data_IF_017921609397
#
_entry.id   IF_017921609397
#
_cell.length_a   1.000
_cell.length_b   1.000
_cell.length_c   1.000
_cell.angle_alpha   90.00
_cell.angle_beta   90.00
_cell.angle_gamma   90.00
#
_symmetry.space_group_name_H-M   'P 1'
#
loop_
_entity.id
_entity.type
_entity.pdbx_description
1 polymer ?
#
# COMPACT_ATOMS: atom_id res chain seq x y z
N UNK A 1 -36.17 52.15 3.47
CA UNK A 1 -36.25 51.09 2.21
C UNK A 1 -34.62 50.68 2.12
N UNK A 2 -34.45 49.20 3.12
CA UNK A 2 -33.25 48.47 3.17
C UNK A 2 -32.58 47.69 2.12
N UNK A 3 -31.43 48.53 1.56
CA UNK A 3 -30.82 47.46 0.07
C UNK A 3 -30.40 45.96 0.74
N UNK A 4 -31.32 45.46 0.03
CA UNK A 4 -31.27 43.77 0.31
C UNK A 4 -29.89 43.32 -0.54
N UNK A 5 -29.65 43.95 -1.68
CA UNK A 5 -28.67 43.15 -2.57
C UNK A 5 -27.23 43.39 -2.09
N UNK A 6 -26.56 44.27 -1.04
CA UNK A 6 -25.67 44.05 -0.19
C UNK A 6 -25.16 42.65 1.00
N UNK A 7 -26.37 42.15 1.02
CA UNK A 7 -26.23 40.60 1.54
C UNK A 7 -25.95 39.46 1.26
N UNK A 8 -26.31 39.37 -0.25
CA UNK A 8 -26.28 38.19 -0.98
C UNK A 8 -24.98 37.61 -1.47
N UNK A 9 -23.94 38.99 -1.46
CA UNK A 9 -22.80 38.66 -1.77
C UNK A 9 -21.53 37.84 -0.35
N UNK A 10 -22.45 37.83 0.93
CA UNK A 10 -21.63 37.12 1.91
C UNK A 10 -22.26 35.87 2.16
N UNK A 11 -22.67 35.36 1.43
CA UNK A 11 -23.36 33.77 1.04
C UNK A 11 -21.80 33.39 0.34
N UNK A 12 -20.23 33.32 0.44
CA UNK A 12 -19.52 31.89 -0.44
C UNK A 12 -18.77 32.01 0.76
N UNK A 13 -18.42 30.94 0.67
CA UNK A 13 -17.62 29.80 1.25
C UNK A 13 -18.02 29.35 2.65
N UNK A 14 -19.17 28.87 2.98
CA UNK A 14 -19.32 27.70 4.24
C UNK A 14 -17.75 26.62 3.39
N UNK A 15 -17.01 26.27 4.24
CA UNK A 15 -15.82 25.64 4.14
C UNK A 15 -16.61 24.38 4.39
N UNK A 16 -17.28 23.61 3.21
CA UNK A 16 -17.21 22.35 3.61
C UNK A 16 -15.76 21.70 3.95
N UNK A 17 -15.28 21.73 5.02
CA UNK A 17 -14.27 20.84 5.69
C UNK A 17 -15.36 19.63 6.51
N UNK A 18 -16.29 18.66 5.19
CA UNK A 18 -16.70 17.61 5.05
C UNK A 18 -15.43 16.75 5.68
N UNK A 19 -15.09 15.95 6.76
CA UNK A 19 -14.38 15.14 7.10
C UNK A 19 -13.96 14.02 5.93
N UNK A 20 -12.96 13.95 5.35
CA UNK A 20 -12.49 13.28 4.11
C UNK A 20 -12.89 12.06 4.75
N UNK A 21 -13.20 11.11 3.68
CA UNK A 21 -13.69 9.88 4.44
C UNK A 21 -12.35 8.92 4.36
N UNK A 22 -12.43 7.83 5.63
CA UNK A 22 -10.84 7.32 5.61
C UNK A 22 -11.19 6.27 4.64
N UNK A 23 -12.43 5.78 3.48
CA UNK A 23 -12.70 4.76 2.31
C UNK A 23 -12.46 5.96 1.21
N UNK A 24 -11.29 6.67 1.09
CA UNK A 24 -11.59 7.33 -0.05
C UNK A 24 -10.20 6.71 -0.52
N UNK A 25 -10.93 6.26 -1.81
CA UNK A 25 -9.94 5.51 -2.99
C UNK A 25 -8.27 5.97 -3.33
N UNK A 26 -7.15 5.88 -3.23
CA UNK A 26 -6.16 5.97 -3.79
C UNK A 26 -6.47 6.95 -5.25
N UNK A 27 -5.59 8.37 -5.62
CA UNK A 27 -5.57 9.22 -6.49
C UNK A 27 -4.73 9.32 -6.91
N UNK A 28 -3.35 8.58 -7.21
CA UNK A 28 -2.24 9.47 -7.73
C UNK A 28 -2.46 10.61 -8.06
N UNK A 29 -1.10 11.41 -8.65
CA UNK A 29 -1.11 12.90 -9.16
C UNK A 29 -0.77 12.16 -10.71
N UNK A 30 -0.83 12.99 -11.81
CA UNK A 30 -0.50 12.41 -13.10
C UNK A 30 1.31 12.80 -13.00
N UNK A 31 1.65 13.33 -12.43
CA UNK A 31 3.15 13.76 -12.17
C UNK A 31 3.37 13.33 -11.15
N UNK A 32 3.98 12.01 -10.66
CA UNK A 32 4.68 11.30 -9.21
C UNK A 32 5.83 10.40 -9.97
N UNK A 33 5.90 10.38 -8.17
CA UNK A 33 7.66 9.42 -8.40
C UNK A 33 6.77 7.71 -8.52
N UNK A 34 7.35 7.13 -8.75
CA UNK A 34 7.00 5.52 -8.87
C UNK A 34 8.10 4.80 -8.25
N UNK A 35 7.96 3.86 -7.45
CA UNK A 35 8.20 2.55 -7.16
C UNK A 35 8.24 1.68 -8.05
N UNK A 36 9.38 0.78 -9.29
CA UNK A 36 9.45 -0.27 -9.35
C UNK A 36 9.99 -1.21 -8.96
N UNK A 37 8.85 -2.27 -8.97
CA UNK A 37 8.87 -3.64 -8.77
C UNK A 37 9.53 -4.22 -9.71
N UNK A 38 10.17 -5.21 -9.97
CA UNK A 38 10.83 -6.05 -10.56
C UNK A 38 11.19 -7.74 -10.29
N UNK A 39 11.49 -8.76 -10.83
CA UNK A 39 11.87 -9.91 -9.88
C UNK A 39 11.39 -10.77 -11.30
N UNK A 40 12.01 -11.84 -11.29
CA UNK A 40 12.00 -13.62 -11.23
C UNK A 40 11.28 -14.96 -10.93
N UNK A 41 9.86 -14.71 -11.21
CA UNK A 41 9.02 -15.55 -10.16
C UNK A 41 9.83 -17.47 -10.53
N UNK A 42 9.86 -17.77 -10.29
CA UNK A 42 9.93 -19.51 -10.46
C UNK A 42 9.16 -20.01 -10.61
N UNK A 43 9.61 -21.50 -11.60
CA UNK A 43 8.65 -22.20 -12.51
C UNK A 43 7.16 -22.90 -10.70
N UNK A 44 6.32 -23.04 -11.19
CA UNK A 44 4.97 -23.23 -9.85
C UNK A 44 4.93 -22.46 -9.21
N UNK A 45 5.30 -21.20 -9.51
CA UNK A 45 4.73 -20.11 -8.79
C UNK A 45 4.09 -18.62 -9.61
N UNK A 46 3.63 -17.84 -8.02
CA UNK A 46 2.81 -16.74 -8.82
C UNK A 46 3.36 -15.07 -7.78
N UNK A 47 3.43 -14.19 -8.68
CA UNK A 47 4.21 -13.18 -7.91
C UNK A 47 3.24 -12.46 -7.41
N UNK A 48 2.92 -11.92 -6.34
CA UNK A 48 2.11 -10.91 -5.97
C UNK A 48 2.81 -9.62 -5.42
N UNK A 49 2.63 -8.53 -5.87
CA UNK A 49 2.53 -7.33 -5.54
C UNK A 49 1.41 -6.01 -4.76
N UNK A 50 1.64 -6.03 -3.50
CA UNK A 50 0.70 -5.01 -2.89
C UNK A 50 1.67 -3.52 -1.84
N UNK A 51 0.85 -2.85 -1.68
CA UNK A 51 0.98 -1.49 -0.81
C UNK A 51 0.37 -1.13 0.36
N UNK A 52 0.69 -0.95 1.34
CA UNK A 52 -0.11 -0.03 1.94
C UNK A 52 0.20 1.17 2.33
N UNK A 53 -0.84 2.40 1.98
CA UNK A 53 -0.10 3.65 2.58
C UNK A 53 -1.29 4.24 3.38
N UNK A 54 -0.75 5.13 3.96
CA UNK A 54 -0.74 6.08 5.28
C UNK A 54 -1.73 7.46 4.76
N UNK A 55 -2.57 7.80 5.33
CA UNK A 55 -2.59 9.12 5.81
C UNK A 55 -2.96 9.71 7.29
N UNK A 56 -2.21 10.98 7.11
CA UNK A 56 -2.50 11.92 8.62
C UNK A 56 -3.43 12.95 8.20
N UNK A 57 -4.35 12.97 7.26
CA UNK A 57 -5.18 14.45 7.15
C UNK A 57 -6.07 13.59 7.04
N UNK A 58 -6.83 12.30 6.79
CA UNK A 58 -7.75 11.15 7.27
C UNK A 58 -7.65 10.40 8.05
N UNK A 59 -8.61 10.60 9.14
CA UNK A 59 -7.89 10.13 10.47
C UNK A 59 -9.58 9.31 11.21
N UNK A 60 -9.31 8.21 11.75
CA UNK A 60 -10.50 7.76 12.40
C UNK A 60 -10.29 7.70 14.40
N UNK A 61 -11.73 8.29 14.47
CA UNK A 61 -11.57 8.09 16.17
C UNK A 61 -11.82 6.52 16.94
N UNK A 62 -10.90 6.76 17.98
CA UNK A 62 -10.61 5.27 18.85
C UNK A 62 -11.00 5.66 20.15
N UNK A 63 -11.18 4.87 21.34
CA UNK A 63 -11.67 5.39 22.15
C UNK A 63 -10.31 4.98 23.32
N UNK A 64 -9.82 5.81 24.18
CA UNK A 64 -9.12 5.04 25.21
C UNK A 64 -9.52 4.69 26.16
N UNK A 65 -9.24 3.66 26.69
CA UNK A 65 -9.76 2.57 27.70
C UNK A 65 -10.64 3.49 29.02
N UNK A 66 -10.45 4.58 29.18
CA UNK A 66 -11.01 5.38 29.99
C UNK A 66 -12.80 6.46 28.88
N UNK A 67 -13.02 5.61 27.53
CA UNK A 67 -13.66 6.08 26.94
C UNK A 67 -13.14 7.40 26.16
N UNK A 68 -12.59 8.23 26.88
CA UNK A 68 -12.06 9.39 25.86
C UNK A 68 -11.64 9.14 24.20
N UNK A 69 -12.37 9.94 23.63
CA UNK A 69 -12.13 9.68 21.96
C UNK A 69 -10.82 10.66 21.31
N UNK A 70 -10.49 10.18 20.84
CA UNK A 70 -8.47 10.14 20.01
C UNK A 70 -8.72 10.25 18.77
N UNK A 71 -7.76 10.44 17.85
CA UNK A 71 -7.69 10.32 16.67
C UNK A 71 -6.32 9.54 16.00
N UNK A 72 -6.01 8.62 15.23
CA UNK A 72 -5.33 8.20 14.60
C UNK A 72 -5.57 8.39 13.08
N UNK A 73 -4.61 8.15 12.45
CA UNK A 73 -4.19 7.54 10.89
C UNK A 73 -4.79 6.62 10.74
N UNK A 74 -5.59 6.46 9.09
CA UNK A 74 -5.77 6.18 8.18
C UNK A 74 -4.73 5.29 7.59
N UNK A 75 -5.05 3.86 7.22
CA UNK A 75 -4.22 2.82 5.80
C UNK A 75 -5.41 2.27 5.01
N UNK A 76 -4.99 2.69 4.05
CA UNK A 76 -5.60 1.91 2.59
C UNK A 76 -4.57 1.00 1.58
N UNK A 77 -5.31 0.14 1.22
CA UNK A 77 -4.34 -1.32 0.39
C UNK A 77 -4.59 -1.37 -0.91
N UNK A 78 -3.09 -1.33 -1.71
CA UNK A 78 -3.61 -1.49 -2.68
C UNK A 78 -2.80 -2.90 -3.31
N UNK A 79 -3.63 -3.85 -4.10
CA UNK A 79 -3.04 -5.17 -4.90
C UNK A 79 -3.52 -5.16 -6.30
N UNK A 80 -2.48 -5.23 -6.55
CA UNK A 80 -2.11 -4.99 -7.88
C UNK A 80 -1.96 -6.64 -8.87
N UNK A 81 -3.01 -6.41 -9.65
CA UNK A 81 -2.46 -8.20 -10.91
C UNK A 81 -1.37 -8.17 -11.41
N UNK A 82 -0.27 -8.56 -11.04
CA UNK A 82 0.99 -8.93 -12.13
C UNK A 82 0.86 -10.57 -12.13
N UNK A 83 1.61 -10.30 -13.59
CA UNK A 83 1.44 -11.61 -14.47
C UNK A 83 2.89 -11.73 -14.79
N UNK A 84 3.82 -13.14 -14.42
CA UNK A 84 5.14 -13.06 -14.85
C UNK A 84 4.71 -13.53 -16.04
N UNK A 85 5.75 -13.71 -17.24
CA UNK A 85 6.34 -14.06 -18.31
C UNK A 85 6.32 -15.49 -18.34
N UNK A 86 5.56 -16.04 -18.85
CA UNK A 86 5.25 -17.76 -18.76
C UNK A 86 7.18 -18.74 -18.96
N UNK A 87 8.25 -17.94 -19.83
CA UNK A 87 8.81 -18.35 -20.39
C UNK A 87 10.23 -18.04 -19.45
N UNK A 88 10.31 -17.24 -18.76
CA UNK A 88 11.16 -16.72 -18.11
C UNK A 88 11.13 -16.39 -16.41
N UNK A 89 9.59 -16.12 -16.45
CA UNK A 89 8.82 -15.75 -14.94
C UNK A 89 9.23 -14.36 -14.58
N UNK A 90 9.94 -13.19 -15.43
CA UNK A 90 10.16 -11.89 -14.88
C UNK A 90 8.64 -11.52 -15.28
N UNK A 91 8.89 -10.57 -14.18
CA UNK A 91 7.63 -9.63 -13.70
C UNK A 91 8.20 -8.42 -13.59
N UNK A 92 7.71 -7.50 -14.05
CA UNK A 92 7.60 -5.90 -13.48
C UNK A 92 6.43 -4.84 -13.21
N UNK A 93 6.15 -4.65 -11.98
CA UNK A 93 5.23 -3.50 -11.95
C UNK A 93 5.30 -2.29 -11.43
N UNK A 94 4.68 -1.32 -11.04
CA UNK A 94 4.90 0.35 -10.81
C UNK A 94 3.92 0.48 -9.50
N UNK A 95 3.92 0.82 -8.23
CA UNK A 95 3.73 1.88 -7.13
C UNK A 95 3.45 3.01 -6.90
N UNK A 96 2.31 3.72 -7.25
CA UNK A 96 2.68 5.65 -6.92
C UNK A 96 3.57 5.99 -5.62
N UNK A 97 4.40 6.07 -5.22
CA UNK A 97 5.14 6.95 -4.21
C UNK A 97 3.93 7.93 -3.34
N UNK A 98 3.22 8.33 -4.37
CA UNK A 98 2.18 9.12 -3.77
C UNK A 98 0.93 8.91 -3.89
N UNK A 99 0.36 8.23 -3.04
CA UNK A 99 -1.16 8.03 -3.50
C UNK A 99 -2.48 8.35 -3.51
N UNK A 100 -2.05 10.23 -3.44
CA UNK A 100 -2.95 11.20 -3.88
C UNK A 100 -4.24 11.08 -3.15
N UNK A 101 -5.53 11.96 -3.58
CA UNK A 101 -6.49 11.99 -3.38
C UNK A 101 -6.45 12.98 -2.22
N UNK A 102 -8.20 12.94 -2.04
CA UNK A 102 -8.37 13.97 -0.77
C UNK A 102 -7.86 13.73 0.61
N UNK A 103 -7.42 11.96 1.14
CA UNK A 103 -6.31 11.94 2.23
C UNK A 103 -4.83 11.93 2.17
N UNK A 104 -4.53 12.56 0.56
CA UNK A 104 -3.17 12.56 0.56
C UNK A 104 -2.54 11.47 0.74
N UNK A 105 -3.06 10.21 0.30
CA UNK A 105 -2.09 9.12 0.72
C UNK A 105 -0.35 8.64 0.28
N UNK A 106 -0.22 8.87 1.29
CA UNK A 106 1.58 8.39 1.29
C UNK A 106 1.99 7.12 1.34
N UNK A 107 2.73 6.37 0.86
CA UNK A 107 3.22 4.86 0.81
C UNK A 107 3.84 4.59 2.19
N UNK A 108 3.47 3.92 2.82
CA UNK A 108 3.72 3.25 3.97
C UNK A 108 5.08 1.71 3.83
N UNK A 109 4.24 0.94 3.35
CA UNK A 109 4.98 -0.26 2.84
C UNK A 109 4.67 -0.85 1.48
N UNK A 110 5.99 -1.55 1.10
CA UNK A 110 5.57 -1.97 -0.31
C UNK A 110 6.14 -3.42 0.13
N UNK A 111 4.68 -4.41 -0.68
CA UNK A 111 5.14 -5.87 -0.56
C UNK A 111 5.51 -6.77 -1.63
N UNK A 112 6.26 -7.43 -1.66
CA UNK A 112 6.43 -8.52 -2.95
C UNK A 112 6.37 -9.58 -2.57
N UNK A 113 5.67 -10.40 -2.75
CA UNK A 113 5.45 -12.07 -2.70
C UNK A 113 5.41 -13.15 -3.56
N UNK A 114 5.95 -14.06 -3.70
CA UNK A 114 5.17 -15.31 -4.24
C UNK A 114 4.83 -16.00 -3.36
N UNK A 115 4.27 -16.98 -4.01
CA UNK A 115 3.19 -18.60 -3.73
C UNK A 115 3.05 -19.59 -4.77
N UNK A 116 3.58 -20.85 -4.49
CA UNK A 116 3.40 -21.91 -4.97
C UNK A 116 1.58 -22.09 -5.76
N UNK A 117 1.81 -21.82 -7.07
CA UNK A 117 0.26 -22.51 -7.76
C UNK A 117 0.14 -23.84 -7.86
N UNK A 118 1.63 -24.33 -7.83
CA UNK A 118 1.68 -26.19 -7.34
C UNK A 118 2.40 -27.05 -6.67
N UNK A 119 2.53 -27.56 -6.12
CA UNK A 119 3.74 -28.17 -5.20
C UNK A 119 3.79 -30.10 -5.69
N UNK A 120 2.82 -30.59 -6.26
CA UNK A 120 2.99 -31.66 -6.16
C UNK A 120 4.14 -32.69 -6.43
N UNK A 121 5.27 -31.58 -7.15
CA UNK A 121 6.67 -32.17 -8.10
C UNK A 121 7.52 -31.56 -6.69
N UNK A 122 7.33 -31.13 -4.98
CA UNK A 122 7.65 -31.77 -4.34
C UNK A 122 7.10 -32.52 -3.33
N UNK A 123 6.29 -32.87 -2.73
CA UNK A 123 5.46 -34.02 -2.31
C UNK A 123 4.12 -34.24 -2.68
N UNK A 124 3.53 -35.63 -2.62
CA UNK A 124 1.92 -35.88 -2.67
C UNK A 124 1.37 -35.69 -2.07
N UNK A 125 -0.26 -35.19 -2.25
CA UNK A 125 -0.89 -34.31 -1.60
C UNK A 125 -0.41 -33.65 -0.79
N UNK A 126 0.26 -32.60 -1.56
CA UNK A 126 0.94 -31.36 -0.69
C UNK A 126 -0.18 -30.22 -1.24
N UNK A 127 -0.11 -29.37 -0.17
CA UNK A 127 -1.17 -28.13 -0.99
C UNK A 127 -0.67 -26.82 -0.47
N UNK A 128 -0.43 -26.03 -1.60
CA UNK A 128 0.10 -24.17 -0.90
C UNK A 128 -0.53 -24.12 0.49
N UNK A 129 0.49 -23.35 1.43
CA UNK A 129 -0.19 -22.95 2.43
C UNK A 129 0.47 -21.51 2.51
N UNK A 130 1.23 -20.87 2.31
CA UNK A 130 1.98 -20.03 2.87
C UNK A 130 3.09 -19.17 1.03
N UNK A 131 3.30 -18.04 1.05
CA UNK A 131 4.58 -17.64 0.34
C UNK A 131 5.36 -16.95 1.40
N UNK A 132 6.26 -16.29 0.39
CA UNK A 132 7.53 -15.82 1.01
C UNK A 132 7.80 -14.67 0.06
N UNK A 133 8.71 -13.73 0.90
CA UNK A 133 8.46 -12.50 0.36
C UNK A 133 9.35 -11.19 1.25
N UNK A 134 9.50 -9.93 0.80
CA UNK A 134 10.14 -8.93 1.17
C UNK A 134 9.01 -7.48 1.70
N UNK A 135 9.38 -7.52 2.49
CA UNK A 135 8.49 -5.88 3.03
C UNK A 135 9.43 -5.34 3.41
N UNK A 136 9.35 -3.72 2.46
CA UNK A 136 9.77 -2.16 2.30
C UNK A 136 8.80 -1.43 3.64
N UNK A 137 9.75 -1.06 4.47
CA UNK A 137 9.39 -0.22 4.79
C UNK A 137 9.50 1.39 4.59
N UNK A 138 8.99 2.07 3.89
CA UNK A 138 9.17 3.42 3.56
C UNK A 138 8.81 4.54 4.50
N UNK A 139 9.22 5.80 4.12
CA UNK A 139 8.48 7.23 5.00
C UNK A 139 8.54 6.90 6.55
N UNK A 140 9.25 6.36 7.07
CA UNK A 140 9.08 6.16 8.34
C UNK A 140 8.56 5.24 9.27
N UNK A 141 7.75 4.63 8.42
CA UNK A 141 7.18 3.05 8.71
C UNK A 141 7.78 2.62 10.10
N UNK A 142 6.54 2.55 10.83
CA UNK A 142 7.31 1.74 12.14
C UNK A 142 7.78 0.59 12.02
N UNK A 143 9.38 0.57 12.54
CA UNK A 143 9.56 -0.73 11.96
C UNK A 143 8.74 -2.26 13.31
N UNK A 144 8.77 -3.25 12.39
CA UNK A 144 8.28 -4.40 13.41
C UNK A 144 9.12 -5.18 13.91
N UNK A 145 9.98 -5.55 13.25
CA UNK A 145 11.23 -6.77 13.55
C UNK A 145 12.91 -5.61 13.91
N UNK A 146 13.37 -6.13 14.50
CA UNK A 146 15.28 -5.88 14.27
C UNK A 146 15.95 -6.52 13.65
N UNK A 147 15.97 -6.98 12.76
CA UNK A 147 16.84 -7.57 11.77
C UNK A 147 16.39 -7.03 10.24
N UNK A 148 15.86 -5.32 10.27
CA UNK A 148 15.81 -5.13 9.17
C UNK A 148 16.89 -4.36 8.91
N UNK A 149 16.55 -4.10 7.08
CA UNK A 149 18.09 -4.03 6.86
C UNK A 149 17.68 -2.60 6.12
N UNK A 150 18.97 -1.09 6.78
CA UNK A 150 18.48 0.02 6.06
C UNK A 150 19.14 0.12 4.24
N UNK A 151 18.21 0.52 3.40
CA UNK A 151 18.72 0.57 2.06
C UNK A 151 17.92 2.02 1.48
N UNK A 152 18.82 2.67 0.59
CA UNK A 152 18.33 3.47 0.10
C UNK A 152 18.22 3.74 -1.66
N UNK A 153 16.87 4.17 -1.94
CA UNK A 153 16.72 4.01 -3.53
C UNK A 153 16.87 2.58 -4.10
N UNK A 154 17.43 1.86 -3.63
CA UNK A 154 17.32 0.63 -4.47
C UNK A 154 17.43 -0.67 -3.38
N UNK A 155 16.91 -1.74 -4.09
CA UNK A 155 16.64 -2.74 -3.19
C UNK A 155 16.61 -4.36 -3.63
N UNK A 156 17.87 -4.42 -3.85
CA UNK A 156 17.94 -5.78 -4.23
C UNK A 156 18.18 -6.94 -3.66
N UNK A 157 17.54 -7.81 -3.96
CA UNK A 157 17.84 -9.27 -3.34
C UNK A 157 17.59 -10.50 -4.15
N UNK A 158 18.20 -11.22 -4.10
CA UNK A 158 18.17 -12.38 -4.66
C UNK A 158 18.26 -13.52 -3.48
N UNK A 159 17.45 -14.23 -2.91
CA UNK A 159 17.79 -15.18 -2.08
C UNK A 159 17.30 -16.40 -2.42
N UNK A 160 18.04 -17.40 -2.39
CA UNK A 160 17.63 -18.59 -2.55
C UNK A 160 16.98 -19.54 -1.13
N UNK A 161 15.47 -19.87 -1.55
CA UNK A 161 14.43 -19.98 -0.94
C UNK A 161 13.87 -21.27 -0.77
N UNK A 162 14.01 -22.20 0.35
CA UNK A 162 13.78 -23.26 0.48
C UNK A 162 12.39 -23.71 0.76
N UNK A 163 11.47 -24.66 0.29
CA UNK A 163 9.77 -25.18 0.83
C UNK A 163 10.43 -25.73 2.14
N UNK A 164 9.58 -25.34 2.60
CA UNK A 164 9.04 -26.29 3.92
C UNK A 164 7.83 -26.74 3.77
N UNK A 165 8.17 -28.37 4.15
CA UNK A 165 7.04 -29.36 4.37
C UNK A 165 6.23 -29.66 5.33
#
# INVERSE_FOLDING_TARGET
MINIKQYLSVLSVILISGCADPNEPLSPPKENQWITVEGVAPKYTQPHVSAEYISKDCLEYQLHADMSPYKVPTYNGLRLKVKADPQTGYFQTKLPFYGGGRCKWKINRAFVSITYTDVHHLAKDAVPYGGTGLIAFINDAVQTNISEIAASNTIDFSPVIYPVL
#
